data_IF_394947589113
#
_entry.id   IF_394947589113
#
_cell.length_a   1.000
_cell.length_b   1.000
_cell.length_c   1.000
_cell.angle_alpha   90.00
_cell.angle_beta   90.00
_cell.angle_gamma   90.00
#
_symmetry.space_group_name_H-M   'P 1'
#
loop_
_entity.id
_entity.type
_entity.pdbx_description
1 polymer ?
#
# COMPACT_ATOMS: atom_id res chain seq x y z
N UNK A 1 -51.54 -3.64 -46.46
CA UNK A 1 -50.02 -4.38 -46.79
C UNK A 1 -49.52 -3.63 -45.90
N UNK A 2 -49.02 -4.12 -44.72
CA UNK A 2 -48.13 -3.36 -43.38
C UNK A 2 -46.85 -3.76 -43.77
N UNK A 3 -46.10 -2.28 -43.71
CA UNK A 3 -44.41 -2.90 -44.08
C UNK A 3 -44.07 -2.68 -42.59
N UNK A 4 -43.74 -3.67 -41.92
CA UNK A 4 -42.71 -3.85 -40.60
C UNK A 4 -41.30 -3.18 -40.64
N UNK A 5 -41.10 -2.01 -40.29
CA UNK A 5 -39.65 -1.76 -39.89
C UNK A 5 -38.78 -2.09 -38.62
N UNK A 6 -38.10 -3.26 -39.38
CA UNK A 6 -37.09 -3.76 -38.71
C UNK A 6 -36.23 -3.06 -38.32
N UNK A 7 -36.30 -2.41 -36.80
CA UNK A 7 -35.18 -1.53 -35.79
C UNK A 7 -34.16 -2.67 -35.48
N UNK A 8 -32.71 -2.64 -36.57
CA UNK A 8 -31.73 -2.97 -35.97
C UNK A 8 -31.38 -2.49 -34.85
N UNK A 9 -31.10 -3.74 -34.30
CA UNK A 9 -30.34 -3.22 -32.59
C UNK A 9 -29.02 -2.62 -33.07
N UNK A 10 -27.95 -2.04 -31.90
CA UNK A 10 -26.98 -2.08 -32.32
C UNK A 10 -26.39 -3.28 -32.31
N UNK A 11 -25.31 -3.52 -33.25
CA UNK A 11 -24.96 -5.02 -32.77
C UNK A 11 -23.95 -4.95 -31.65
N UNK A 12 -23.33 -5.44 -30.37
CA UNK A 12 -22.94 -5.48 -29.45
C UNK A 12 -21.52 -5.37 -30.15
N UNK A 13 -20.58 -4.79 -30.24
CA UNK A 13 -19.20 -5.04 -30.83
C UNK A 13 -18.71 -6.32 -29.80
N UNK A 14 -17.94 -7.69 -30.92
CA UNK A 14 -17.63 -8.47 -30.15
C UNK A 14 -16.38 -8.01 -29.67
N UNK A 15 -16.21 -7.86 -28.01
CA UNK A 15 -15.03 -7.55 -27.25
C UNK A 15 -13.33 -7.83 -27.78
N UNK A 16 -13.04 -7.14 -28.37
CA UNK A 16 -11.73 -6.84 -29.01
C UNK A 16 -10.74 -7.69 -28.07
N UNK A 17 -9.55 -8.44 -28.43
CA UNK A 17 -8.65 -8.47 -27.78
C UNK A 17 -8.15 -7.99 -26.49
N UNK A 18 -8.32 -8.71 -25.44
CA UNK A 18 -7.81 -7.92 -23.72
C UNK A 18 -6.47 -6.92 -24.43
N UNK A 19 -6.41 -5.61 -24.03
CA UNK A 19 -4.68 -5.01 -24.01
C UNK A 19 -4.29 -5.59 -23.50
N UNK A 20 -2.98 -5.56 -24.06
CA UNK A 20 -1.61 -6.28 -23.56
C UNK A 20 -0.39 -4.79 -22.63
N UNK A 21 -0.14 -4.66 -22.22
CA UNK A 21 1.25 -3.89 -21.36
C UNK A 21 1.95 -3.68 -22.20
N UNK A 22 2.89 -2.70 -22.66
CA UNK A 22 4.13 -2.41 -22.88
C UNK A 22 5.06 -3.51 -23.04
N UNK A 23 5.17 -3.97 -21.28
CA UNK A 23 6.30 -4.82 -21.13
C UNK A 23 5.52 -5.91 -21.94
N UNK A 24 4.52 -6.62 -22.17
CA UNK A 24 3.63 -7.76 -22.62
C UNK A 24 4.23 -7.51 -24.35
N UNK A 25 4.13 -5.85 -24.74
CA UNK A 25 4.28 -6.11 -26.47
C UNK A 25 5.01 -5.86 -26.58
N UNK A 26 6.54 -5.73 -26.03
CA UNK A 26 7.84 -5.43 -25.99
C UNK A 26 8.44 -7.21 -25.60
N UNK A 27 7.01 -8.19 -25.02
CA UNK A 27 8.05 -9.29 -24.69
C UNK A 27 9.01 -9.33 -23.65
N UNK A 28 8.52 -8.07 -22.87
CA UNK A 28 9.82 -7.83 -21.75
C UNK A 28 11.32 -7.30 -22.13
N UNK A 29 11.20 -6.83 -23.37
CA UNK A 29 12.38 -6.01 -23.79
C UNK A 29 12.30 -4.34 -22.73
N UNK A 30 11.62 -4.27 -22.39
CA UNK A 30 11.26 -2.66 -21.36
C UNK A 30 10.12 -2.70 -20.46
N UNK A 31 10.12 -2.11 -19.94
CA UNK A 31 8.79 -1.75 -19.03
C UNK A 31 7.59 -1.13 -19.62
N UNK A 32 6.29 -1.27 -19.42
CA UNK A 32 5.36 -0.16 -19.81
C UNK A 32 5.40 1.47 -19.67
N UNK A 33 5.50 1.88 -20.46
CA UNK A 33 5.76 3.57 -20.74
C UNK A 33 4.21 3.96 -19.71
N UNK A 34 4.27 5.27 -19.21
CA UNK A 34 3.15 6.43 -18.82
C UNK A 34 2.58 6.34 -20.03
N UNK A 35 2.57 6.87 -21.37
CA UNK A 35 1.18 6.91 -22.32
C UNK A 35 0.92 5.10 -22.49
N UNK A 36 1.03 4.31 -22.66
CA UNK A 36 1.07 3.14 -22.62
C UNK A 36 -0.39 2.03 -21.58
N UNK A 37 0.42 3.08 -20.44
CA UNK A 37 -0.35 2.83 -18.98
C UNK A 37 -2.01 3.51 -19.39
N UNK A 38 -1.83 4.65 -19.73
CA UNK A 38 -2.96 5.59 -20.02
C UNK A 38 -4.04 4.91 -21.32
N UNK A 39 -3.36 4.72 -21.85
CA UNK A 39 -4.20 4.20 -23.13
C UNK A 39 -4.82 2.36 -22.96
N UNK A 40 -4.12 1.95 -21.82
CA UNK A 40 -4.57 0.85 -21.65
C UNK A 40 -5.65 0.70 -20.40
N UNK A 41 -4.64 1.21 -19.29
CA UNK A 41 -6.25 1.60 -18.80
C UNK A 41 -7.89 1.95 -19.58
N UNK A 42 -7.66 3.06 -20.08
CA UNK A 42 -8.68 3.75 -21.07
C UNK A 42 -9.52 2.98 -21.66
N UNK A 43 -8.66 1.81 -22.64
CA UNK A 43 -9.19 0.77 -23.32
C UNK A 43 -10.21 -0.20 -22.25
N UNK A 44 -9.39 -0.85 -21.14
CA UNK A 44 -10.31 -1.56 -20.40
C UNK A 44 -11.55 -0.75 -19.59
N UNK A 45 -11.53 0.30 -19.58
CA UNK A 45 -12.32 0.85 -18.47
C UNK A 45 -13.43 1.54 -19.89
N UNK A 46 -13.61 1.54 -20.94
CA UNK A 46 -13.86 1.60 -22.07
C UNK A 46 -15.05 0.22 -22.29
N UNK A 47 -13.99 -0.67 -22.07
CA UNK A 47 -14.22 -2.12 -22.84
C UNK A 47 -14.80 -3.28 -21.32
N UNK A 48 -14.97 -2.72 -20.05
CA UNK A 48 -15.79 -3.57 -19.15
C UNK A 48 -16.36 -2.70 -17.72
N UNK A 49 -17.87 -2.65 -18.13
CA UNK A 49 -18.49 -2.39 -16.74
C UNK A 49 -18.33 -2.49 -15.87
N UNK A 50 -17.31 -3.36 -15.91
CA UNK A 50 -16.51 -3.87 -14.17
C UNK A 50 -15.72 -3.21 -13.59
N UNK A 51 -15.11 -2.27 -14.64
CA UNK A 51 -14.24 -1.53 -14.58
C UNK A 51 -14.37 -0.33 -14.08
N UNK A 52 -14.00 0.86 -13.37
CA UNK A 52 -13.92 2.84 -13.57
C UNK A 52 -12.44 2.85 -13.46
N UNK A 53 -12.47 3.83 -14.16
CA UNK A 53 -11.13 4.48 -14.08
C UNK A 53 -10.85 6.22 -13.31
N UNK A 54 -11.02 6.61 -11.88
CA UNK A 54 -10.83 7.91 -11.58
C UNK A 54 -9.29 8.51 -11.50
N UNK A 55 -9.13 9.60 -11.65
CA UNK A 55 -7.92 10.03 -11.59
C UNK A 55 -8.26 10.88 -9.90
N UNK A 56 -7.24 10.73 -9.01
CA UNK A 56 -7.02 11.24 -7.44
C UNK A 56 -6.31 11.83 -7.36
N UNK A 57 -5.83 12.53 -8.24
CA UNK A 57 -4.54 14.01 -8.33
C UNK A 57 -3.85 13.93 -9.64
N UNK A 58 -2.64 14.70 -9.26
CA UNK A 58 -1.87 14.98 -10.18
C UNK A 58 -0.23 15.01 -8.97
N UNK A 59 0.90 14.66 -9.51
CA UNK A 59 2.12 14.80 -8.76
C UNK A 59 2.70 15.85 -8.62
N UNK A 60 3.80 16.14 -8.10
CA UNK A 60 4.69 17.96 -8.40
C UNK A 60 5.40 18.17 -9.78
N UNK A 61 5.03 16.91 -10.37
CA UNK A 61 5.28 16.87 -11.93
C UNK A 61 4.42 17.06 -13.30
N UNK A 62 2.53 16.90 -12.54
CA UNK A 62 1.53 17.15 -12.90
C UNK A 62 1.42 15.72 -13.77
N UNK A 63 1.83 14.60 -13.80
CA UNK A 63 1.27 13.25 -13.23
C UNK A 63 0.25 13.09 -12.79
N UNK A 64 -0.45 12.06 -13.42
CA UNK A 64 -1.93 11.88 -12.97
C UNK A 64 -1.36 10.60 -12.33
N UNK A 65 -2.31 10.40 -10.96
CA UNK A 65 -2.64 9.08 -9.99
C UNK A 65 -4.14 8.67 -10.34
N UNK A 66 -3.86 7.45 -10.99
CA UNK A 66 -4.72 6.81 -11.31
C UNK A 66 -5.50 5.60 -10.07
N UNK A 67 -6.73 5.97 -9.87
CA UNK A 67 -7.68 4.82 -9.15
C UNK A 67 -8.56 4.02 -9.92
N UNK A 68 -8.10 2.54 -9.88
CA UNK A 68 -8.81 1.37 -10.80
C UNK A 68 -9.73 1.08 -9.88
N UNK A 69 -11.45 1.05 -10.24
CA UNK A 69 -12.13 0.28 -9.45
C UNK A 69 -12.69 -1.03 -9.99
N UNK A 70 -12.67 -1.64 -9.17
CA UNK A 70 -13.47 -3.05 -9.97
C UNK A 70 -14.40 -4.43 -8.90
N UNK A 71 -15.33 -4.59 -9.72
CA UNK A 71 -16.56 -4.92 -9.16
C UNK A 71 -17.09 -5.80 -10.06
N UNK A 72 -18.09 -6.66 -9.58
CA UNK A 72 -19.04 -7.19 -10.63
C UNK A 72 -20.69 -6.91 -9.71
N UNK A 73 -21.81 -6.85 -10.67
CA UNK A 73 -21.87 -7.03 -12.23
C UNK A 73 -21.22 -6.30 -12.84
N UNK A 74 -20.96 -4.31 -12.34
CA UNK A 74 -20.75 -3.65 -12.72
C UNK A 74 -19.40 -3.07 -11.34
N UNK A 75 -18.57 -1.75 -11.97
CA UNK A 75 -17.48 -1.07 -10.31
C UNK A 75 -18.20 -0.52 -9.61
N UNK A 76 -17.95 -0.50 -8.53
CA UNK A 76 -18.87 0.16 -7.02
C UNK A 76 -18.83 1.75 -7.12
N UNK A 77 -19.75 2.20 -7.81
CA UNK A 77 -19.97 3.36 -8.02
C UNK A 77 -19.84 4.70 -7.31
N UNK A 78 -19.62 4.43 -5.87
CA UNK A 78 -18.90 4.96 -4.64
C UNK A 78 -18.43 4.23 -3.63
N UNK A 79 -17.68 4.56 -2.27
CA UNK A 79 -17.08 4.23 -1.62
C UNK A 79 -18.50 3.20 -0.13
N UNK A 80 -19.81 3.94 -0.23
CA UNK A 80 -20.78 3.33 0.88
C UNK A 80 -21.36 2.55 -0.11
N UNK A 81 -20.91 2.11 -1.67
CA UNK A 81 -21.13 0.87 -2.45
C UNK A 81 -20.06 0.21 -2.16
N UNK A 82 -19.02 0.53 -1.93
CA UNK A 82 -18.14 -0.68 -1.46
C UNK A 82 -18.01 -1.17 -0.27
N UNK A 83 -18.44 -0.63 0.89
CA UNK A 83 -18.49 -0.82 2.18
C UNK A 83 -19.94 -1.72 2.78
N UNK A 84 -21.10 -2.04 1.21
CA UNK A 84 -21.57 -3.19 1.21
C UNK A 84 -20.81 -4.59 0.72
N UNK A 85 -20.02 -4.69 0.47
CA UNK A 85 -19.43 -5.92 0.34
C UNK A 85 -17.90 -5.92 0.89
N UNK A 86 -16.66 -6.94 0.43
CA UNK A 86 -15.49 -7.22 0.84
C UNK A 86 -14.65 -5.76 0.40
N UNK A 87 -13.85 -5.15 0.56
CA UNK A 87 -12.98 -4.16 0.26
C UNK A 87 -11.11 -4.71 -0.02
N UNK A 88 -10.73 -4.86 -0.89
CA UNK A 88 -8.99 -5.29 -1.40
C UNK A 88 -8.71 -4.08 -1.97
N UNK A 89 -7.87 -3.20 -1.44
CA UNK A 89 -6.62 -2.13 -2.21
C UNK A 89 -5.29 -3.03 -2.59
N UNK A 90 -5.29 -2.49 -3.82
CA UNK A 90 -3.63 -3.05 -4.38
C UNK A 90 -3.05 -1.43 -4.65
N UNK A 91 -1.51 -1.42 -3.78
CA UNK A 91 -0.92 -0.16 -4.70
C UNK A 91 0.78 -0.72 -4.83
N UNK A 92 0.83 0.13 -6.05
CA UNK A 92 1.88 -0.83 -6.81
C UNK A 92 2.81 0.66 -6.72
N UNK A 93 3.98 0.35 -7.37
CA UNK A 93 4.81 0.84 -7.43
C UNK A 93 4.70 2.23 -6.99
N UNK A 94 4.98 2.75 -5.47
CA UNK A 94 5.40 3.81 -4.68
C UNK A 94 6.54 3.78 -4.52
N UNK A 95 7.98 2.94 -5.01
CA UNK A 95 8.83 3.61 -5.33
C UNK A 95 8.83 3.22 -6.78
N UNK A 96 9.31 4.43 -7.15
CA UNK A 96 9.61 4.30 -8.57
C UNK A 96 10.62 3.42 -9.55
N UNK A 97 11.69 2.43 -9.01
CA UNK A 97 12.58 1.75 -9.36
C UNK A 97 12.12 0.24 -8.98
N UNK A 98 10.87 -0.10 -9.07
CA UNK A 98 10.44 -1.12 -8.44
C UNK A 98 8.89 -1.24 -9.10
N UNK A 99 9.14 -1.73 -11.04
CA UNK A 99 8.09 -1.83 -11.59
C UNK A 99 7.64 -2.95 -11.92
N UNK A 100 7.97 -4.08 -11.46
CA UNK A 100 7.31 -5.87 -11.98
C UNK A 100 6.02 -5.90 -10.80
N UNK A 101 5.64 -4.97 -9.58
CA UNK A 101 4.23 -4.80 -9.00
C UNK A 101 3.03 -3.91 -9.72
N UNK A 102 3.98 -3.11 -10.94
CA UNK A 102 2.96 -2.37 -11.95
C UNK A 102 2.10 -3.36 -12.91
N UNK A 103 3.49 -3.58 -13.67
CA UNK A 103 3.10 -4.31 -14.32
C UNK A 103 1.69 -5.78 -14.12
N UNK A 104 1.92 -6.29 -12.62
CA UNK A 104 0.99 -7.25 -11.84
C UNK A 104 0.04 -6.73 -11.74
N UNK A 105 -0.21 -5.17 -11.41
CA UNK A 105 -1.44 -4.59 -11.15
C UNK A 105 -2.19 -4.92 -12.60
N UNK A 106 -1.47 -4.03 -13.56
CA UNK A 106 -2.28 -4.02 -14.63
C UNK A 106 -2.65 -4.71 -15.61
N UNK A 107 -2.06 -6.03 -15.67
CA UNK A 107 -2.43 -7.43 -16.17
C UNK A 107 -3.41 -7.96 -15.08
N UNK A 108 -3.60 -7.60 -13.91
CA UNK A 108 -4.46 -8.06 -13.03
C UNK A 108 -5.80 -7.27 -13.19
N UNK A 109 -5.71 -5.97 -13.27
CA UNK A 109 -7.11 -5.34 -13.95
C UNK A 109 -7.68 -5.41 -14.95
N UNK A 110 -7.08 -6.47 -16.42
CA UNK A 110 -7.32 -6.70 -17.25
C UNK A 110 -8.29 -8.07 -17.00
N UNK A 111 -7.17 -8.81 -16.18
CA UNK A 111 -7.78 -10.08 -16.06
C UNK A 111 -9.02 -10.65 -14.86
N UNK A 112 -9.02 -9.68 -14.53
CA UNK A 112 -10.63 -9.65 -13.51
C UNK A 112 -11.55 -8.86 -14.43
N UNK A 113 -11.10 -7.99 -15.09
CA UNK A 113 -12.01 -6.81 -16.12
C UNK A 113 -13.15 -7.65 -17.29
N UNK A 114 -11.78 -9.42 -17.86
CA UNK A 114 -12.44 -9.69 -18.74
C UNK A 114 -12.52 -11.17 -18.39
N UNK A 115 -12.32 -11.12 -17.00
CA UNK A 115 -12.61 -12.63 -16.32
C UNK A 115 -14.35 -13.28 -17.01
N UNK A 116 -14.12 -14.47 -17.36
CA UNK A 116 -15.28 -15.36 -17.80
C UNK A 116 -15.96 -16.76 -16.69
N UNK A 117 -14.67 -16.87 -15.66
CA UNK A 117 -14.79 -18.03 -15.01
C UNK A 117 -15.79 -17.83 -13.61
N UNK A 118 -16.53 -18.71 -13.59
CA UNK A 118 -17.52 -18.41 -12.35
C UNK A 118 -16.85 -18.11 -11.19
N UNK A 119 -15.81 -18.58 -10.81
CA UNK A 119 -15.04 -18.20 -9.52
C UNK A 119 -14.48 -16.47 -9.56
N UNK A 120 -14.14 -16.24 -10.64
CA UNK A 120 -13.52 -14.55 -10.19
C UNK A 120 -14.55 -13.94 -10.08
N UNK A 121 -15.99 -14.30 -11.04
CA UNK A 121 -17.05 -13.41 -10.91
C UNK A 121 -17.93 -13.81 -9.47
N UNK A 122 -18.05 -14.66 -9.07
CA UNK A 122 -18.77 -14.77 -7.39
C UNK A 122 -17.04 -13.88 -6.41
N UNK A 123 -16.06 -13.61 -7.43
CA UNK A 123 -15.68 -13.16 -6.05
C UNK A 123 -15.63 -11.34 -6.26
N UNK A 124 -15.83 -11.07 -7.31
CA UNK A 124 -16.00 -9.97 -7.68
C UNK A 124 -18.04 -9.38 -7.48
N UNK A 125 -18.60 -10.07 -7.61
CA UNK A 125 -20.01 -10.14 -7.07
C UNK A 125 -19.82 -9.76 -5.31
N UNK A 126 -18.97 -9.46 -4.50
CA UNK A 126 -18.48 -9.83 -3.20
C UNK A 126 -17.57 -8.84 -2.73
N UNK A 127 -16.53 -8.55 -3.65
CA UNK A 127 -15.04 -8.21 -3.26
C UNK A 127 -15.00 -7.10 -4.18
N UNK A 128 -15.10 -5.60 -4.00
CA UNK A 128 -14.78 -4.43 -4.71
C UNK A 128 -12.95 -4.05 -4.17
N UNK A 129 -12.33 -3.94 -5.58
CA UNK A 129 -11.07 -4.31 -5.91
C UNK A 129 -10.61 -2.89 -6.34
N UNK A 130 -9.56 -2.27 -5.90
CA UNK A 130 -8.88 -1.09 -5.54
C UNK A 130 -7.61 -0.80 -5.87
N UNK A 131 -7.10 -0.16 -7.37
CA UNK A 131 -5.85 -0.38 -7.56
C UNK A 131 -5.46 0.48 -7.60
N UNK A 132 -3.60 1.25 -7.07
CA UNK A 132 -3.12 2.54 -7.72
C UNK A 132 -1.95 1.74 -8.48
N UNK A 133 -1.95 1.78 -10.01
CA UNK A 133 -1.35 0.92 -10.35
C UNK A 133 0.15 1.51 -10.30
N UNK A 134 0.21 2.60 -10.41
CA UNK A 134 1.19 3.39 -10.40
C UNK A 134 0.91 4.49 -9.40
N UNK A 135 1.43 4.20 -8.24
CA UNK A 135 1.87 4.99 -6.79
C UNK A 135 2.76 6.46 -6.71
N UNK A 136 4.07 6.38 -7.90
CA UNK A 136 4.91 7.29 -7.88
C UNK A 136 4.94 7.10 -9.52
N UNK A 137 4.34 8.04 -9.97
CA UNK A 137 4.37 8.26 -11.71
C UNK A 137 5.73 9.19 -12.02
N UNK A 138 6.43 9.93 -10.70
CA UNK A 138 7.28 10.86 -11.03
C UNK A 138 8.69 9.77 -10.97
N UNK A 139 8.60 9.20 -10.03
CA UNK A 139 9.93 8.29 -9.64
C UNK A 139 10.13 6.81 -10.42
N UNK A 140 8.85 6.92 -11.23
CA UNK A 140 8.67 5.59 -12.03
C UNK A 140 9.39 6.37 -13.20
N UNK A 141 9.24 7.74 -13.93
CA UNK A 141 9.12 8.63 -14.81
C UNK A 141 11.47 8.51 -15.31
N UNK A 142 11.36 8.78 -13.67
CA UNK A 142 12.73 8.96 -13.19
C UNK A 142 13.99 7.81 -12.54
N UNK A 143 13.41 6.64 -12.99
CA UNK A 143 13.95 5.09 -12.32
C UNK A 143 14.23 5.03 -10.89
N UNK A 144 13.57 5.94 -10.25
CA UNK A 144 13.73 6.60 -8.39
C UNK A 144 13.00 6.42 -7.78
N UNK A 145 13.56 5.08 -6.23
CA UNK A 145 12.83 5.11 -5.15
C UNK A 145 11.81 5.82 -5.10
N UNK A 146 12.28 7.52 -4.39
CA UNK A 146 11.88 8.91 -4.08
C UNK A 146 10.82 9.15 -5.56
N UNK A 147 9.89 10.05 -5.15
CA UNK A 147 9.28 10.72 -5.67
C UNK A 147 10.28 12.36 -6.17
N UNK A 148 9.58 13.30 -6.91
CA UNK A 148 10.21 14.08 -7.81
C UNK A 148 10.82 15.41 -7.05
N UNK A 149 10.77 15.05 -5.52
CA UNK A 149 10.98 15.80 -4.50
C UNK A 149 12.10 14.99 -3.66
N UNK A 150 12.13 13.88 -4.32
CA UNK A 150 13.21 13.00 -3.44
C UNK A 150 12.52 12.47 -1.80
N UNK A 151 10.95 12.54 -2.00
CA UNK A 151 10.47 11.81 -0.78
C UNK A 151 10.38 10.38 -1.09
N UNK A 152 11.14 9.20 -0.19
CA UNK A 152 10.46 7.81 -0.31
C UNK A 152 8.93 7.93 0.48
N UNK A 153 8.24 7.89 -0.52
CA UNK A 153 6.60 8.01 -0.15
C UNK A 153 6.38 6.48 0.85
N UNK A 154 6.72 5.74 1.17
CA UNK A 154 6.54 4.20 2.35
C UNK A 154 7.02 4.73 3.23
N UNK A 155 7.63 6.27 3.51
CA UNK A 155 7.67 7.18 5.14
C UNK A 155 7.01 7.92 4.95
N UNK A 156 6.03 8.42 4.24
CA UNK A 156 5.24 9.51 4.26
C UNK A 156 2.98 9.40 4.92
N UNK A 157 3.19 7.99 4.72
CA UNK A 157 1.54 8.08 5.47
C UNK A 157 1.41 8.15 6.61
N UNK A 158 1.88 9.01 7.28
CA UNK A 158 0.97 9.45 8.45
C UNK A 158 1.27 11.01 8.59
N UNK A 159 2.19 11.72 8.22
CA UNK A 159 3.26 13.33 7.62
C UNK A 159 2.10 13.83 6.57
N UNK A 160 2.06 13.05 5.83
CA UNK A 160 1.15 13.23 4.29
C UNK A 160 1.03 14.77 3.51
N UNK A 161 3.21 14.84 3.10
CA UNK A 161 3.88 16.08 2.95
C UNK A 161 3.91 16.02 1.33
N UNK A 162 3.73 14.33 0.84
CA UNK A 162 3.38 14.71 -0.91
C UNK A 162 1.99 14.50 -1.56
N UNK A 163 1.93 14.92 -2.90
CA UNK A 163 0.58 14.32 -3.21
C UNK A 163 0.51 13.08 -3.10
N UNK A 164 0.97 12.25 -3.45
CA UNK A 164 1.06 10.65 -3.69
C UNK A 164 0.65 10.27 -2.11
N UNK A 165 1.29 10.22 -1.41
CA UNK A 165 0.84 9.83 0.25
C UNK A 165 -0.42 10.71 0.55
N UNK A 166 -0.93 11.96 0.16
CA UNK A 166 -2.67 12.33 0.58
C UNK A 166 -3.62 11.58 -0.41
N UNK A 167 -3.01 11.30 -1.99
CA UNK A 167 -3.99 10.70 -2.46
C UNK A 167 -4.39 9.29 -2.00
N UNK A 168 -3.21 8.51 -1.62
CA UNK A 168 -3.74 6.78 -1.08
C UNK A 168 -4.00 7.12 0.47
N UNK A 169 -3.64 8.22 0.50
CA UNK A 169 -4.84 8.34 2.27
C UNK A 169 -5.87 8.54 2.22
N UNK A 170 -6.39 9.65 0.78
CA UNK A 170 -8.09 9.51 0.99
C UNK A 170 -8.59 8.43 0.05
N UNK A 171 -8.02 7.73 -0.48
CA UNK A 171 -8.63 6.11 -0.69
C UNK A 171 -8.74 5.51 0.18
N UNK A 172 -7.90 5.02 1.32
CA UNK A 172 -8.23 4.82 2.80
C UNK A 172 -8.57 4.84 3.55
N UNK A 173 -8.83 6.62 3.64
CA UNK A 173 -10.02 7.33 4.36
C UNK A 173 -11.34 6.98 4.21
N UNK A 174 -11.96 7.05 2.48
CA UNK A 174 -12.85 7.20 1.60
C UNK A 174 -13.72 5.53 2.04
N UNK A 175 -12.78 4.79 1.31
CA UNK A 175 -13.01 3.38 0.82
C UNK A 175 -12.76 2.08 1.76
N UNK A 176 -11.95 2.87 3.04
CA UNK A 176 -11.74 1.96 4.06
C UNK A 176 -11.70 0.53 3.64
N UNK A 177 -10.86 0.37 2.78
CA UNK A 177 -10.12 -1.08 2.43
C UNK A 177 -10.08 -2.65 4.17
N UNK A 178 -10.90 -3.21 3.48
CA UNK A 178 -10.95 -4.38 4.69
C UNK A 178 -9.36 -4.66 4.91
N UNK A 179 -8.51 -5.16 3.56
CA UNK A 179 -6.89 -5.31 2.91
C UNK A 179 -6.29 -4.68 2.29
N UNK A 180 -5.73 -4.37 2.32
CA UNK A 180 -4.45 -3.37 1.79
C UNK A 180 -2.94 -4.04 1.33
N UNK A 181 -2.83 -4.20 0.26
CA UNK A 181 -1.68 -4.86 -0.41
C UNK A 181 -0.51 -4.10 -0.62
N UNK A 182 0.87 -4.01 -0.49
CA UNK A 182 2.03 -3.22 -0.76
C UNK A 182 2.75 -3.65 -1.57
N UNK A 183 2.96 -3.59 -2.74
CA UNK A 183 3.89 -4.38 -3.45
C UNK A 183 4.96 -3.57 -4.19
N UNK A 184 6.32 -4.16 -3.85
CA UNK A 184 7.72 -3.73 -3.52
C UNK A 184 8.47 -4.89 -4.47
N UNK A 185 9.68 -4.70 -4.58
CA UNK A 185 10.88 -4.96 -4.93
C UNK A 185 12.06 -5.37 -3.89
N UNK A 186 12.90 -6.33 -4.03
CA UNK A 186 14.04 -6.41 -3.27
C UNK A 186 15.13 -6.91 -4.06
N UNK A 187 16.22 -6.37 -3.39
CA UNK A 187 17.10 -6.85 -4.10
C UNK A 187 18.22 -8.11 -3.29
N UNK A 188 18.70 -8.90 -3.80
CA UNK A 188 19.03 -9.98 -2.90
C UNK A 188 20.30 -10.27 -2.12
N UNK A 189 20.49 -10.65 -0.87
CA UNK A 189 21.76 -10.88 -0.25
C UNK A 189 22.03 -12.73 -0.17
N UNK A 190 23.34 -12.96 -1.26
CA UNK A 190 23.25 -14.54 -0.99
C UNK A 190 24.71 -14.53 0.37
N UNK A 191 24.31 -15.75 1.13
CA UNK A 191 23.05 -16.84 0.87
C UNK A 191 22.14 -16.53 1.54
N UNK A 192 21.95 -15.44 2.60
CA UNK A 192 20.81 -15.96 3.21
C UNK A 192 19.61 -14.93 3.40
N UNK A 193 19.25 -14.14 2.24
CA UNK A 193 17.98 -13.37 1.62
C UNK A 193 17.99 -13.43 0.15
N UNK A 194 17.24 -14.24 -0.55
CA UNK A 194 17.44 -14.86 -1.83
C UNK A 194 16.22 -15.57 -2.34
N UNK A 195 15.02 -15.49 -1.43
CA UNK A 195 13.94 -15.82 -1.82
C UNK A 195 12.71 -15.52 -3.08
N UNK A 196 12.08 -15.82 -3.92
CA UNK A 196 11.71 -15.21 -5.04
C UNK A 196 10.29 -14.15 -4.15
N UNK A 197 9.69 -14.33 -3.25
CA UNK A 197 8.56 -13.42 -2.80
C UNK A 197 8.59 -13.73 -1.63
N UNK A 198 9.02 -12.22 -0.61
CA UNK A 198 8.71 -12.16 1.04
C UNK A 198 7.91 -11.40 1.01
N UNK A 199 6.77 -12.04 2.60
CA UNK A 199 5.93 -11.50 2.56
C UNK A 199 5.91 -10.71 4.22
N UNK A 200 5.48 -9.51 5.00
CA UNK A 200 5.20 -8.95 5.73
C UNK A 200 4.22 -8.34 6.10
N UNK A 201 3.23 -8.59 7.87
CA UNK A 201 2.18 -8.45 7.71
C UNK A 201 2.35 -6.59 9.07
N UNK A 202 1.73 -5.65 8.79
CA UNK A 202 1.94 -4.89 10.33
C UNK A 202 2.84 -5.33 11.43
N UNK A 203 3.66 -4.38 11.70
CA UNK A 203 4.40 -4.98 13.01
C UNK A 203 4.47 -3.10 13.81
N UNK A 204 3.80 -2.54 13.71
CA UNK A 204 3.36 -1.27 14.96
C UNK A 204 2.65 -1.77 15.47
N UNK A 205 2.96 -1.73 17.16
CA UNK A 205 2.41 -2.22 18.52
C UNK A 205 1.29 -1.42 18.59
N UNK A 206 0.41 -0.72 17.84
CA UNK A 206 -0.84 0.35 17.76
C UNK A 206 -1.88 -0.40 16.95
N UNK A 207 -1.36 -1.53 15.85
CA UNK A 207 -2.42 -2.37 15.34
C UNK A 207 -2.74 -2.90 16.23
N UNK A 208 -4.51 -2.99 16.33
CA UNK A 208 -5.27 -3.83 17.03
C UNK A 208 -5.02 -5.34 16.83
N UNK A 209 -4.91 -5.83 17.77
CA UNK A 209 -4.73 -7.73 18.12
C UNK A 209 -5.59 -8.14 17.18
N UNK A 210 -6.93 -8.04 17.26
CA UNK A 210 -7.44 -9.00 15.91
C UNK A 210 -7.06 -8.36 14.44
N UNK A 211 -6.39 -7.51 14.25
CA UNK A 211 -6.45 -6.91 12.62
C UNK A 211 -5.01 -7.76 12.44
N UNK A 212 -3.97 -7.28 13.69
CA UNK A 212 -2.54 -7.59 13.53
C UNK A 212 -2.36 -9.44 13.27
N UNK A 213 -3.10 -10.17 13.98
CA UNK A 213 -3.72 -11.56 13.52
C UNK A 213 -3.96 -11.88 12.18
N UNK A 214 -5.16 -11.43 11.86
CA UNK A 214 -5.60 -11.45 10.66
C UNK A 214 -5.17 -11.32 9.36
N UNK A 215 -3.99 -10.45 9.36
CA UNK A 215 -2.58 -9.94 8.47
C UNK A 215 -1.70 -11.00 8.48
N UNK A 216 -1.21 -11.48 9.88
CA UNK A 216 -0.18 -12.54 10.12
C UNK A 216 -1.07 -13.55 9.42
N UNK A 217 -2.32 -14.21 9.34
CA UNK A 217 -2.52 -15.47 9.11
C UNK A 217 -2.79 -15.35 7.34
N UNK A 218 -3.37 -13.72 6.83
CA UNK A 218 -3.12 -13.88 5.90
C UNK A 218 -1.83 -13.96 5.08
N UNK A 219 -0.64 -13.43 5.46
CA UNK A 219 0.86 -13.98 4.84
C UNK A 219 1.14 -15.50 5.37
N UNK A 220 0.67 -16.14 6.86
CA UNK A 220 1.71 -17.04 6.97
C UNK A 220 0.84 -18.22 6.18
N UNK A 221 -0.71 -18.23 6.18
CA UNK A 221 -1.52 -19.61 5.55
C UNK A 221 -1.79 -19.03 4.37
N UNK A 222 -1.92 -17.99 3.43
CA UNK A 222 -2.87 -18.02 2.28
C UNK A 222 -1.47 -17.65 1.52
N UNK A 223 -0.80 -16.37 1.35
CA UNK A 223 0.06 -15.60 0.52
C UNK A 223 1.06 -16.62 0.75
N UNK A 224 2.04 -16.50 1.66
CA UNK A 224 3.42 -17.79 1.28
C UNK A 224 2.97 -18.97 1.03
N UNK A 225 1.85 -20.12 1.54
CA UNK A 225 1.76 -21.49 1.36
C UNK A 225 0.91 -21.37 -0.50
N UNK A 226 0.69 -20.11 -1.07
CA UNK A 226 0.26 -20.05 -2.22
C UNK A 226 1.70 -19.89 -3.53
N UNK A 227 1.82 -18.98 -2.70
CA UNK A 227 3.77 -18.88 -3.89
C UNK A 227 4.42 -20.43 -3.73
N UNK A 228 4.53 -20.90 -2.43
CA UNK A 228 4.94 -22.00 -2.45
C UNK A 228 4.67 -23.20 -3.54
N UNK A 229 3.16 -23.18 -3.52
CA UNK A 229 2.20 -24.38 -4.45
C UNK A 229 2.45 -23.92 -5.55
N UNK A 230 2.29 -22.72 -5.99
CA UNK A 230 3.56 -22.36 -7.67
C UNK A 230 4.08 -22.10 -7.61
N UNK A 231 5.57 -22.67 -6.86
CA UNK A 231 6.95 -23.16 -6.76
C UNK A 231 7.54 -21.98 -6.78
N UNK A 232 7.14 -21.11 -6.01
CA UNK A 232 8.21 -20.26 -5.48
C UNK A 232 8.94 -20.29 -4.00
N UNK A 233 10.01 -19.99 -4.06
CA UNK A 233 10.73 -19.74 -2.84
C UNK A 233 10.30 -18.40 -1.97
N UNK A 234 10.10 -18.96 -0.60
CA UNK A 234 9.22 -17.85 0.63
C UNK A 234 9.79 -17.15 1.74
N UNK A 235 9.63 -16.21 2.59
CA UNK A 235 10.24 -15.79 3.88
C UNK A 235 9.51 -14.68 4.31
N UNK A 236 9.98 -14.24 5.78
CA UNK A 236 9.25 -13.40 5.73
C UNK A 236 10.49 -11.71 5.74
N UNK A 237 9.59 -10.92 5.43
CA UNK A 237 10.78 -9.52 4.58
C UNK A 237 11.13 -9.03 5.97
N UNK A 238 12.57 -8.78 5.64
CA UNK A 238 13.93 -8.02 6.81
C UNK A 238 14.57 -9.49 7.23
N UNK A 239 13.95 -10.42 7.46
CA UNK A 239 15.04 -11.46 8.05
C UNK A 239 15.19 -12.20 7.29
N UNK A 240 16.77 -12.13 7.61
CA UNK A 240 17.65 -13.05 6.99
C UNK A 240 17.63 -14.55 7.77
N UNK A 241 17.72 -15.52 6.93
CA UNK A 241 17.46 -17.05 7.02
C UNK A 241 18.62 -17.74 6.45
N UNK A 242 19.22 -18.41 7.98
CA UNK A 242 20.37 -19.48 7.19
C UNK A 242 20.11 -20.37 6.39
N UNK A 243 21.00 -20.64 5.12
CA UNK A 243 20.40 -21.24 3.94
C UNK A 243 20.63 -23.09 4.09
N UNK A 244 21.03 -23.61 5.97
CA UNK A 244 21.07 -25.08 5.74
C UNK A 244 19.89 -25.29 6.59
N UNK A 245 19.64 -24.52 7.54
CA UNK A 245 19.10 -24.81 8.69
C UNK A 245 17.55 -23.95 8.91
N UNK A 246 17.25 -22.48 7.88
CA UNK A 246 16.30 -22.15 7.69
C UNK A 246 15.85 -20.94 8.97
N UNK A 247 17.06 -20.90 9.96
CA UNK A 247 16.73 -20.05 10.94
C UNK A 247 17.01 -19.08 10.96
N UNK A 248 16.59 -17.65 11.79
CA UNK A 248 16.53 -16.20 11.71
C UNK A 248 17.77 -15.90 12.11
N UNK A 249 18.75 -15.59 11.26
CA UNK A 249 20.37 -15.18 11.76
C UNK A 249 19.90 -13.65 11.77
N UNK A 250 19.53 -12.35 11.26
CA UNK A 250 19.84 -11.11 10.82
C UNK A 250 18.40 -10.36 10.68
N UNK A 251 17.81 -9.14 11.53
CA UNK A 251 16.52 -8.49 11.09
C UNK A 251 17.73 -7.32 10.18
N UNK A 252 17.19 -6.93 8.65
CA UNK A 252 17.39 -5.85 8.23
C UNK A 252 16.61 -4.77 8.00
N UNK A 253 15.45 -5.12 8.38
CA UNK A 253 13.65 -4.84 7.62
C UNK A 253 13.06 -4.77 8.19
N UNK A 254 11.55 -4.49 8.17
CA UNK A 254 10.36 -4.64 8.93
C UNK A 254 10.06 -4.41 10.08
N UNK A 255 10.48 -2.72 10.51
CA UNK A 255 10.21 -2.08 11.55
C UNK A 255 8.68 -1.80 11.53
N UNK A 256 8.50 -0.93 12.58
CA UNK A 256 6.83 -1.22 13.44
C UNK A 256 6.33 0.41 13.11
N UNK A 257 7.31 1.00 12.51
CA UNK A 257 7.47 2.52 12.66
C UNK A 257 6.14 3.16 11.54
N UNK A 258 5.04 3.60 12.18
CA UNK A 258 3.26 4.15 11.80
C UNK A 258 3.72 4.76 10.38
N UNK A 259 4.41 5.36 9.90
CA UNK A 259 4.55 6.60 8.82
C UNK A 259 4.85 5.57 7.73
N UNK A 260 4.89 4.07 7.83
CA UNK A 260 5.05 3.11 6.48
C UNK A 260 3.78 2.51 6.18
N UNK A 261 3.63 2.69 4.96
CA UNK A 261 2.11 1.80 4.76
C UNK A 261 1.47 0.77 5.09
N UNK A 262 2.54 -0.05 5.08
CA UNK A 262 1.92 -1.39 5.82
C UNK A 262 1.23 -1.35 7.24
N UNK A 263 2.05 -0.46 8.15
CA UNK A 263 2.14 0.32 9.52
C UNK A 263 0.97 0.61 10.09
N UNK A 264 0.48 1.60 8.61
CA UNK A 264 -0.60 2.41 8.65
C UNK A 264 -2.09 2.12 8.61
N UNK A 265 -1.89 1.38 7.38
CA UNK A 265 -2.67 0.15 7.36
C UNK A 265 -3.36 -0.72 8.48
N UNK A 266 -2.60 -1.05 9.21
CA UNK A 266 -2.65 -1.53 10.26
C UNK A 266 -3.58 -1.33 11.51
N UNK A 267 -2.64 0.12 12.03
CA UNK A 267 -3.25 1.34 12.73
C UNK A 267 -4.58 1.88 12.40
N UNK A 268 -4.89 1.76 10.79
CA UNK A 268 -6.62 2.39 10.27
C UNK A 268 -7.50 1.06 10.24
N UNK A 269 -7.30 0.48 11.05
CA UNK A 269 -7.49 -1.26 10.95
C UNK A 269 -7.75 -2.36 9.78
N UNK A 270 -7.00 -1.62 8.84
CA UNK A 270 -6.91 -2.34 7.33
C UNK A 270 -6.16 -4.14 7.53
N UNK A 271 -6.52 -4.89 7.20
CA UNK A 271 -5.07 -6.21 6.90
C UNK A 271 -4.21 -5.73 6.15
N UNK A 272 -2.98 -5.02 6.74
CA UNK A 272 -1.99 -5.23 6.07
C UNK A 272 -0.92 -5.80 5.27
N UNK A 273 -0.32 -6.39 3.89
CA UNK A 273 0.07 -7.03 4.13
C UNK A 273 1.08 -6.22 2.38
N UNK A 274 2.56 -6.46 3.20
CA UNK A 274 3.43 -6.00 2.29
C UNK A 274 3.75 -7.40 1.78
N UNK A 275 4.49 -7.26 0.51
CA UNK A 275 4.84 -8.36 -0.58
C UNK A 275 6.17 -7.42 -1.65
N UNK A 276 7.41 -8.72 -0.94
CA UNK A 276 8.78 -7.82 -1.46
C UNK A 276 8.99 -9.14 -3.18
N UNK A 277 9.11 -8.94 -4.02
CA UNK A 277 9.68 -9.97 -5.19
C UNK A 277 10.89 -9.60 -4.99
N UNK A 278 11.95 -10.79 -5.84
CA UNK A 278 13.17 -10.34 -5.82
C UNK A 278 13.29 -9.54 -7.65
N UNK A 279 14.39 -8.83 -7.48
CA UNK A 279 14.79 -7.86 -8.83
C UNK A 279 15.37 -8.94 -9.59
N UNK A 280 16.06 -9.74 -8.89
CA UNK A 280 17.55 -10.57 -9.54
C UNK A 280 17.14 -11.58 -10.63
N UNK A 281 17.49 -12.24 -11.58
CA UNK A 281 16.67 -12.81 -12.62
C UNK A 281 17.10 -14.61 -11.53
N UNK A 282 16.55 -15.35 -11.82
CA UNK A 282 16.85 -16.63 -12.20
C UNK A 282 18.02 -17.29 -12.25
N UNK A 283 19.38 -17.27 -11.27
CA UNK A 283 20.47 -17.99 -12.48
C UNK A 283 20.15 -19.65 -12.66
N UNK A 284 21.02 -19.55 -13.70
CA UNK A 284 20.81 -20.89 -14.52
C UNK A 284 20.88 -22.18 -13.66
N UNK A 285 21.74 -22.25 -12.85
CA UNK A 285 21.52 -23.15 -11.51
C UNK A 285 20.13 -23.39 -10.85
N UNK A 286 19.67 -22.02 -11.02
CA UNK A 286 17.99 -22.23 -10.23
C UNK A 286 16.75 -22.23 -11.56
N UNK A 287 17.06 -22.09 -12.67
CA UNK A 287 16.03 -22.29 -13.57
C UNK A 287 16.23 -23.88 -13.86
N UNK A 288 17.23 -24.37 -14.28
CA UNK A 288 17.67 -26.11 -14.23
C UNK A 288 16.80 -26.73 -12.66
N UNK A 289 16.51 -26.39 -11.56
CA UNK A 289 15.99 -27.08 -10.37
C UNK A 289 14.28 -27.17 -10.87
N UNK A 290 13.70 -27.76 -10.05
CA UNK A 290 12.24 -28.29 -9.77
C UNK A 290 11.91 -27.38 -9.34
N UNK A 291 11.05 -26.29 -9.46
CA UNK A 291 10.83 -25.32 -8.14
C UNK A 291 10.54 -25.48 -6.98
N UNK A 292 10.16 -26.69 -6.72
CA UNK A 292 9.69 -27.13 -5.19
C UNK A 292 11.38 -27.40 -4.38
N UNK A 293 12.14 -27.82 -4.94
CA UNK A 293 13.23 -28.15 -5.24
C UNK A 293 14.66 -26.96 -4.36
N UNK A 294 13.67 -25.93 -4.43
CA UNK A 294 14.73 -24.14 -4.07
C UNK A 294 14.31 -24.09 -2.61
N UNK A 295 13.72 -25.01 -2.01
CA UNK A 295 13.42 -25.44 -0.44
C UNK A 295 14.26 -25.62 -0.11
N UNK A 296 14.86 -25.35 1.16
CA UNK A 296 15.65 -25.45 2.34
C UNK A 296 15.24 -26.94 2.79
N UNK A 297 15.70 -27.80 3.36
CA UNK A 297 14.89 -28.81 4.14
C UNK A 297 14.31 -28.75 5.70
N UNK A 298 13.20 -27.35 5.36
CA UNK A 298 12.56 -26.97 6.87
C UNK A 298 11.43 -27.76 7.02
N UNK A 299 10.66 -28.12 7.75
CA UNK A 299 9.77 -28.63 7.52
C UNK A 299 8.08 -28.85 7.15
N UNK A 300 7.59 -29.10 6.28
CA UNK A 300 6.17 -28.75 6.01
C UNK A 300 5.05 -28.63 7.60
N UNK A 301 4.67 -27.50 7.07
CA UNK A 301 3.10 -26.82 8.54
C UNK A 301 1.90 -28.00 7.91
N UNK A 302 1.92 -29.44 8.99
CA UNK A 302 0.58 -29.67 8.17
C UNK A 302 -0.27 -28.99 8.16
N UNK A 303 -1.13 -29.14 7.08
CA UNK A 303 -2.53 -28.26 6.33
C UNK A 303 -3.28 -28.17 7.79
N UNK A 304 -3.69 -27.34 8.46
CA UNK A 304 -5.14 -27.15 9.35
C UNK A 304 -6.68 -26.93 8.63
N UNK A 305 -7.08 -27.48 8.19
CA UNK A 305 -8.54 -27.20 7.43
C UNK A 305 -9.35 -26.07 7.61
N UNK A 306 -9.06 -25.73 6.44
CA UNK A 306 -9.40 -24.01 6.53
C UNK A 306 -10.65 -23.81 6.59
N UNK A 307 -10.82 -22.51 8.01
CA UNK A 307 -12.09 -22.16 8.81
C UNK A 307 -12.57 -21.09 7.95
N UNK A 308 -13.89 -21.64 7.76
CA UNK A 308 -14.66 -19.95 6.53
C UNK A 308 -14.85 -19.87 7.78
N UNK A 309 -14.11 -18.23 8.13
CA UNK A 309 -14.64 -16.73 8.40
C UNK A 309 -16.26 -16.34 8.29
N UNK A 310 -16.87 -16.34 8.68
CA UNK A 310 -18.58 -15.87 8.75
C UNK A 310 -18.20 -14.68 9.53
N UNK A 311 -17.90 -13.24 8.65
CA UNK A 311 -17.96 -12.11 9.51
C UNK A 311 -19.79 -11.97 9.23
N UNK A 312 -20.21 -11.85 10.25
CA UNK A 312 -21.52 -11.88 10.48
C UNK A 312 -21.64 -10.76 12.20
N UNK A 313 -22.38 -9.37 11.79
CA UNK A 313 -22.79 -8.40 12.66
C UNK A 313 -22.41 -8.51 14.09
N UNK A 314 -22.04 -7.77 14.97
CA UNK A 314 -21.53 -7.54 15.98
C UNK A 314 -21.75 -6.03 16.39
N UNK A 315 -22.40 -5.42 15.93
CA UNK A 315 -22.69 -3.53 16.13
C UNK A 315 -24.06 -2.85 16.54
N UNK A 316 -24.52 -3.71 16.39
CA UNK A 316 -26.34 -2.97 17.01
C UNK A 316 -26.99 -3.09 17.67
N UNK A 317 -26.49 -2.64 18.85
CA UNK A 317 -27.55 -2.28 20.12
C UNK A 317 -26.78 -1.00 20.82
N UNK A 318 -27.46 -0.27 19.84
CA UNK A 318 -28.17 1.11 20.39
C UNK A 318 -28.98 1.15 21.73
N UNK A 319 -28.66 0.65 22.61
CA UNK A 319 -29.53 1.07 24.26
C UNK A 319 -29.25 2.63 24.57
N UNK A 320 -30.13 3.20 24.84
CA UNK A 320 -30.17 4.66 25.71
C UNK A 320 -29.96 4.62 27.00
N UNK A 321 -29.08 5.74 27.04
CA UNK A 321 -29.11 5.96 28.32
C UNK A 321 -28.48 5.82 29.65
N UNK A 322 -27.30 6.13 30.12
CA UNK A 322 -26.92 6.28 31.52
C UNK A 322 -25.74 6.78 31.30
N UNK A 323 -25.67 7.93 32.34
CA UNK A 323 -24.31 8.70 32.43
C UNK A 323 -24.06 7.75 33.03
N UNK A 324 -22.60 7.91 33.22
CA UNK A 324 -21.82 8.29 34.57
C UNK A 324 -20.19 8.23 34.44
N UNK A 325 -19.95 9.61 34.03
CA UNK A 325 -18.67 10.18 34.57
C UNK A 325 -17.00 8.99 34.53
N UNK A 326 -16.41 8.83 33.86
CA UNK A 326 -15.18 8.64 34.11
C UNK A 326 -14.10 9.37 34.92
N UNK A 327 -12.86 8.73 35.19
CA UNK A 327 -12.37 8.66 36.83
C UNK A 327 -11.36 10.18 36.52
N UNK A 328 -11.64 11.40 36.85
CA UNK A 328 -10.74 12.32 36.79
C UNK A 328 -9.74 12.50 37.88
N UNK A 329 -8.42 12.26 37.60
CA UNK A 329 -7.21 12.32 38.27
C UNK A 329 -7.14 13.70 39.53
N UNK A 330 -7.79 12.99 41.00
CA UNK A 330 -7.28 14.25 41.36
C UNK A 330 -6.19 15.13 42.22
N UNK A 331 -5.14 15.97 41.70
CA UNK A 331 -4.47 16.51 42.90
C UNK A 331 -5.36 17.10 43.64
N UNK A 332 -4.80 17.18 45.11
CA UNK A 332 -5.54 18.21 46.25
C UNK A 332 -4.20 19.39 46.30
N UNK A 333 -4.89 20.38 45.97
CA UNK A 333 -4.14 21.60 46.60
C UNK A 333 -4.89 22.27 47.56
N UNK A 334 -4.16 22.91 48.80
CA UNK A 334 -5.06 23.16 50.11
C UNK A 334 -6.05 24.35 49.83
N UNK A 335 -7.09 25.31 50.62
CA UNK A 335 -7.54 26.06 50.81
C UNK A 335 -7.62 26.74 51.73
N UNK A 336 -7.76 28.00 52.27
CA UNK A 336 -7.55 29.34 52.19
C UNK A 336 -7.29 30.13 53.33
N UNK A 337 -6.64 31.33 53.75
CA UNK A 337 -6.92 31.95 54.57
C UNK A 337 -6.24 33.30 54.27
N UNK A 338 -7.25 34.41 54.19
CA UNK A 338 -7.64 35.80 54.52
C UNK A 338 -6.63 37.18 54.98
N UNK A 339 -6.73 38.12 55.21
CA UNK A 339 -6.72 39.32 54.59
C UNK A 339 -5.82 40.36 53.99
N UNK A 340 -5.50 41.19 53.45
CA UNK A 340 -5.20 42.64 53.87
C UNK A 340 -3.30 43.03 53.72
N UNK A 341 -3.39 43.94 53.47
CA UNK A 341 -3.31 45.53 53.10
C UNK A 341 -2.51 46.20 52.17
N UNK A 342 -2.84 47.64 51.96
CA UNK A 342 -2.97 48.70 51.16
C UNK A 342 -1.61 49.09 50.60
N UNK A 343 -1.15 49.99 49.69
CA UNK A 343 0.46 50.89 48.92
C UNK A 343 0.13 51.07 47.40
N UNK A 344 -0.55 51.60 46.58
CA UNK A 344 -0.29 53.25 46.46
C UNK A 344 0.52 53.40 45.56
N UNK A 345 0.76 54.06 44.17
CA UNK A 345 1.39 54.58 43.85
C UNK A 345 2.80 54.90 43.71
N UNK A 346 3.67 55.29 42.51
CA UNK A 346 3.94 56.14 41.40
C UNK A 346 4.92 55.39 40.00
N UNK A 347 5.03 56.13 38.78
CA UNK A 347 4.45 56.63 38.13
C UNK A 347 5.84 57.67 37.36
N UNK A 348 5.86 57.29 36.29
CA UNK A 348 6.93 58.03 35.50
C UNK A 348 7.99 57.43 35.41
N UNK A 349 9.15 57.10 34.59
CA UNK A 349 9.34 57.87 33.19
C UNK A 349 10.47 58.22 32.36
N UNK A 350 11.04 57.83 31.66
CA UNK A 350 12.13 57.99 30.81
C UNK A 350 13.29 56.85 29.84
N UNK A 351 13.14 57.67 28.97
CA UNK A 351 14.76 57.06 28.09
C UNK A 351 16.30 57.16 28.48
N UNK A 352 16.39 55.71 27.59
CA UNK A 352 17.88 55.67 27.71
C UNK A 352 18.09 54.13 26.27
N UNK A 353 19.27 54.93 25.26
CA UNK A 353 19.69 54.06 24.56
C UNK A 353 20.39 54.48 23.35
N UNK A 354 21.73 54.00 23.06
CA UNK A 354 22.34 52.53 23.04
C UNK A 354 23.55 53.10 22.84
N UNK A 355 24.31 51.25 22.71
CA UNK A 355 25.63 50.79 21.72
C UNK A 355 26.21 49.52 22.70
N UNK A 356 27.19 49.11 22.39
CA UNK A 356 27.07 47.84 21.10
C UNK A 356 27.92 46.83 21.86
N UNK A 357 27.96 45.83 20.32
CA UNK A 357 28.77 44.73 19.78
C UNK A 357 28.70 43.32 21.23
N UNK A 358 29.33 42.12 20.73
CA UNK A 358 30.04 41.81 19.61
C UNK A 358 29.56 40.49 18.47
N UNK A 359 30.59 40.96 17.25
CA UNK A 359 30.21 39.82 16.24
C UNK A 359 31.72 38.53 16.28
N UNK A 360 31.64 37.78 16.20
CA UNK A 360 32.89 36.98 15.94
C UNK A 360 32.26 35.31 15.02
N UNK A 361 33.07 34.96 14.36
CA UNK A 361 32.68 34.39 12.84
C UNK A 361 32.78 32.89 12.52
N UNK A 362 32.17 33.36 11.09
CA UNK A 362 32.07 31.85 10.33
C UNK A 362 32.89 31.04 9.63
N UNK A 363 32.98 29.82 10.06
CA UNK A 363 34.74 29.26 9.45
C UNK A 363 33.81 28.39 8.24
N UNK A 364 34.87 28.65 7.10
CA UNK A 364 35.04 27.94 5.54
C UNK A 364 35.74 26.66 6.04
N UNK A 365 35.33 25.32 5.82
CA UNK A 365 36.62 24.51 5.43
C UNK A 365 36.44 24.34 3.86
N UNK A 366 37.62 24.30 3.06
CA UNK A 366 37.87 23.79 1.66
C UNK A 366 38.13 21.99 1.63
N UNK A 367 38.06 21.02 0.84
CA UNK A 367 38.19 20.19 0.59
C UNK A 367 39.32 19.84 -0.63
N UNK A 368 40.31 19.87 -0.43
CA UNK A 368 41.36 19.35 -1.51
C UNK A 368 40.80 18.26 -2.28
N UNK A 369 40.63 18.16 -3.67
CA UNK A 369 40.79 16.78 -4.41
C UNK A 369 42.10 16.62 -4.40
N UNK A 370 42.64 14.83 -4.08
CA UNK A 370 43.97 14.30 -4.16
C UNK A 370 43.73 13.43 -5.46
N UNK A 371 44.31 13.19 -6.70
CA UNK A 371 44.61 11.59 -7.14
C UNK A 371 46.29 11.70 -6.58
N UNK A 372 46.16 10.15 -6.68
CA UNK A 372 47.77 9.61 -6.09
C UNK A 372 47.07 8.19 -5.22
#
# INVERSE_FOLDING_TARGET
MLTGSLLAAPARAEPGAPPRTGFETSKGARWTTQAEEADFLADVDKASARVAVDTLGATAQGRPLNLVRIGAPAAPADAARAARGNSLMLICSQHGDEPSGREACLTTIRDLAYAKDPGTRRFLERTNVLVVPTANPDGRAADTRGNSEGTDINRDHLALTTAESRAMARVIRDWRPDTVYDLHEYGATVPYYKKDLLALWPRNLNTSTPVHREARTLSDTYVRPHAEDAGFSTGVYGIWTDPETGEPVKQVAGDGQERILRNTAGVKNSVGQLVETRVDPLTDAEKGRPRRQQQAPGGLPTRRPGRRVRLREGASSVDRGRHHRGPALRLRGPRPGVPRRRGQRTGRGGRGAPRPAVRLPVGRSAVRRHTG
#
